data_IF_060729811702
#
_entry.id   IF_060729811702
#
_cell.length_a   1.000
_cell.length_b   1.000
_cell.length_c   1.000
_cell.angle_alpha   90.00
_cell.angle_beta   90.00
_cell.angle_gamma   90.00
#
_symmetry.space_group_name_H-M   'P 1'
#
loop_
_entity.id
_entity.type
_entity.pdbx_description
1 polymer ?
#
# COMPACT_ATOMS: atom_id res chain seq x y z
N UNK A 1 -7.31 -5.34 23.70
CA UNK A 1 -8.54 -6.24 22.39
C UNK A 1 -8.73 -5.10 21.69
N UNK A 2 -9.44 -4.39 21.87
CA UNK A 2 -9.34 -3.18 20.51
C UNK A 2 -8.56 -3.05 19.54
N UNK A 3 -7.61 -3.08 20.34
CA UNK A 3 -6.05 -2.61 19.44
C UNK A 3 -5.49 -4.18 18.55
N UNK A 4 -5.81 -5.30 19.38
CA UNK A 4 -5.78 -6.72 18.70
C UNK A 4 -6.45 -6.70 17.03
N UNK A 5 -7.75 -6.72 17.32
CA UNK A 5 -8.53 -6.62 16.64
C UNK A 5 -8.42 -5.82 14.70
N UNK A 6 -8.26 -4.71 15.09
CA UNK A 6 -7.93 -3.40 14.17
C UNK A 6 -6.97 -3.93 13.47
N UNK A 7 -5.53 -4.33 14.06
CA UNK A 7 -4.57 -4.56 13.41
C UNK A 7 -4.70 -6.20 12.84
N UNK A 8 -5.15 -6.71 12.88
CA UNK A 8 -5.26 -8.05 12.13
C UNK A 8 -5.87 -7.50 11.12
N UNK A 9 -7.59 -6.80 11.19
CA UNK A 9 -7.90 -6.28 9.79
C UNK A 9 -6.89 -5.78 9.02
N UNK A 10 -6.22 -5.06 8.82
CA UNK A 10 -5.21 -4.27 8.20
C UNK A 10 -4.58 -5.25 7.67
N UNK A 11 -3.76 -6.12 8.79
CA UNK A 11 -2.66 -7.10 8.19
C UNK A 11 -3.65 -8.04 7.59
N UNK A 12 -5.01 -8.23 7.39
CA UNK A 12 -5.42 -9.31 6.35
C UNK A 12 -5.10 -8.70 4.76
N UNK A 13 -5.99 -7.48 4.66
CA UNK A 13 -5.62 -6.61 3.47
C UNK A 13 -4.08 -6.46 2.78
N UNK A 14 -3.56 -6.21 4.03
CA UNK A 14 -2.18 -6.27 3.84
C UNK A 14 -1.45 -7.55 3.05
N UNK A 15 -1.68 -8.61 3.64
CA UNK A 15 -1.33 -10.02 3.41
C UNK A 15 -1.87 -10.64 1.77
N UNK A 16 -3.23 -9.59 1.14
CA UNK A 16 -3.54 -10.40 0.09
C UNK A 16 -3.23 -9.08 -0.67
N UNK A 17 -2.74 -8.02 -0.42
CA UNK A 17 -2.24 -6.98 -1.67
C UNK A 17 -0.46 -7.61 -1.67
N UNK A 18 0.22 -8.19 -0.83
CA UNK A 18 1.09 -8.45 -0.78
C UNK A 18 1.40 -10.08 -1.47
N UNK A 19 0.15 -10.69 -1.55
CA UNK A 19 -0.05 -11.86 -2.16
C UNK A 19 -0.17 -11.80 -3.82
N UNK A 20 -0.67 -10.22 -3.96
CA UNK A 20 -0.58 -10.43 -5.24
C UNK A 20 0.76 -9.48 -5.75
N UNK A 21 1.28 -8.75 -5.07
CA UNK A 21 2.72 -8.15 -5.40
C UNK A 21 3.95 -9.13 -5.43
N UNK A 22 3.22 -10.40 -4.92
CA UNK A 22 4.76 -11.44 -5.14
C UNK A 22 4.13 -12.34 -6.48
N UNK A 23 3.37 -12.35 -7.03
CA UNK A 23 2.76 -12.96 -8.11
C UNK A 23 2.49 -14.81 -7.74
N UNK A 24 2.03 -14.17 -6.36
CA UNK A 24 1.98 -16.06 -5.33
C UNK A 24 0.55 -16.17 -5.44
N UNK A 25 0.72 -17.37 -6.04
CA UNK A 25 -0.99 -18.71 -6.36
C UNK A 25 -1.85 -18.24 -5.19
N UNK A 26 -3.27 -18.21 -5.23
CA UNK A 26 -4.16 -18.02 -4.22
C UNK A 26 -4.30 -19.33 -3.71
N UNK A 27 -4.40 -20.27 -3.74
CA UNK A 27 -5.07 -21.77 -3.25
C UNK A 27 -4.74 -22.31 -1.70
N UNK A 28 -3.68 -21.54 -1.56
CA UNK A 28 -3.60 -22.25 0.34
C UNK A 28 -3.95 -21.11 1.19
N UNK A 29 -3.81 -19.56 0.97
CA UNK A 29 -4.35 -18.76 1.92
C UNK A 29 -5.70 -18.22 2.03
N UNK A 30 -6.40 -18.38 1.37
CA UNK A 30 -7.70 -17.01 0.66
C UNK A 30 -8.56 -18.21 0.46
N UNK A 31 -8.61 -19.31 1.05
CA UNK A 31 -9.45 -20.28 0.68
C UNK A 31 -9.69 -20.92 -0.58
N UNK A 32 -8.88 -20.46 -1.54
CA UNK A 32 -9.11 -20.86 -2.75
C UNK A 32 -9.42 -19.36 -3.96
N UNK A 33 -9.57 -19.86 -4.87
CA UNK A 33 -10.55 -18.76 -5.99
C UNK A 33 -9.13 -18.59 -6.92
N UNK A 34 -9.58 -17.91 -8.30
CA UNK A 34 -8.85 -16.86 -8.80
C UNK A 34 -8.17 -15.41 -8.57
N UNK A 35 -7.04 -15.13 -9.26
CA UNK A 35 -6.75 -13.72 -8.92
C UNK A 35 -8.68 -12.42 -9.10
N UNK A 36 -9.06 -12.79 -10.18
CA UNK A 36 -10.52 -12.25 -9.64
C UNK A 36 -11.55 -12.10 -8.40
N UNK A 37 -11.48 -13.30 -8.03
CA UNK A 37 -12.52 -13.73 -6.56
C UNK A 37 -11.82 -13.05 -5.51
N UNK A 38 -10.22 -13.26 -5.89
CA UNK A 38 -9.52 -12.42 -4.44
C UNK A 38 -10.00 -10.98 -4.63
N UNK A 39 -9.48 -10.32 -5.94
CA UNK A 39 -9.91 -8.57 -6.04
C UNK A 39 -11.33 -8.14 -5.80
N UNK A 40 -12.22 -9.24 -6.13
CA UNK A 40 -13.39 -8.89 -5.76
C UNK A 40 -13.73 -8.57 -3.94
N UNK A 41 -13.22 -9.48 -3.06
CA UNK A 41 -12.83 -9.49 -1.92
C UNK A 41 -12.30 -8.37 -0.86
N UNK A 42 -11.84 -7.33 -2.36
CA UNK A 42 -10.98 -5.91 -1.85
C UNK A 42 -11.69 -5.10 -1.01
N UNK A 43 -12.88 -4.55 -1.38
CA UNK A 43 -13.90 -3.73 -0.79
C UNK A 43 -14.71 -3.97 0.29
N UNK A 44 -14.70 -5.92 0.40
CA UNK A 44 -14.97 -6.28 1.30
C UNK A 44 -14.67 -6.33 2.68
N UNK A 45 -12.96 -6.61 2.41
CA UNK A 45 -11.99 -6.52 3.76
C UNK A 45 -11.80 -5.20 3.95
N UNK A 46 -11.48 -4.08 3.37
CA UNK A 46 -11.66 -2.83 3.66
C UNK A 46 -13.30 -2.35 4.71
N UNK A 47 -14.32 -3.11 3.80
CA UNK A 47 -15.22 -2.48 4.75
C UNK A 47 -15.61 -3.01 6.03
N UNK A 48 -14.78 -4.61 5.96
CA UNK A 48 -14.94 -4.97 7.39
C UNK A 48 -13.86 -4.16 8.69
N UNK A 49 -12.96 -4.17 8.08
CA UNK A 49 -11.67 -2.77 8.89
C UNK A 49 -11.87 -1.71 9.30
N UNK A 50 -12.75 -1.26 8.58
CA UNK A 50 -13.74 0.31 8.42
C UNK A 50 -15.26 -0.11 9.70
N UNK A 51 -15.28 -1.14 9.74
CA UNK A 51 -16.17 -1.54 10.90
C UNK A 51 -15.38 -1.46 12.31
N UNK A 52 -14.15 -2.64 12.47
CA UNK A 52 -13.74 -2.22 13.22
C UNK A 52 -12.84 -0.78 14.17
N UNK A 53 -12.36 0.06 12.85
CA UNK A 53 -12.12 1.28 13.49
C UNK A 53 -13.53 2.39 13.85
N UNK A 54 -14.49 2.06 13.21
CA UNK A 54 -15.03 2.69 13.96
C UNK A 54 -15.83 2.61 14.97
N UNK A 55 -16.08 1.63 15.24
CA UNK A 55 -16.30 1.16 16.68
C UNK A 55 -15.52 1.09 17.67
N UNK A 56 -14.24 0.93 17.62
CA UNK A 56 -13.17 1.09 18.14
C UNK A 56 -12.57 2.31 18.72
N UNK A 57 -13.03 3.38 17.86
CA UNK A 57 -12.70 4.50 17.77
C UNK A 57 -10.94 5.30 17.86
N UNK A 58 -10.46 4.13 17.11
CA UNK A 58 -9.04 4.10 17.12
C UNK A 58 -8.34 5.64 16.04
N UNK A 59 -9.70 5.58 15.19
CA UNK A 59 -9.07 7.17 13.96
C UNK A 59 -8.26 8.12 14.73
N UNK A 60 -8.29 8.91 15.62
CA UNK A 60 -7.63 9.76 15.78
C UNK A 60 -5.77 9.60 16.10
N UNK A 61 -5.93 8.61 16.98
CA UNK A 61 -4.71 7.75 17.36
C UNK A 61 -3.87 7.35 16.05
N UNK A 62 -4.67 6.57 15.36
CA UNK A 62 -3.95 5.98 13.98
C UNK A 62 -3.79 6.85 13.14
N UNK A 63 -4.39 7.80 12.94
CA UNK A 63 -4.10 8.94 11.76
C UNK A 63 -2.74 9.77 12.09
N UNK A 64 -2.46 9.80 13.31
CA UNK A 64 -1.69 10.82 14.59
C UNK A 64 -0.49 10.30 14.00
N UNK A 65 -0.57 8.72 14.45
CA UNK A 65 0.97 8.18 14.04
C UNK A 65 1.12 7.84 12.73
N UNK A 66 -0.27 8.09 11.46
CA UNK A 66 0.62 7.54 10.31
C UNK A 66 0.83 9.15 10.29
N UNK A 67 0.42 10.28 10.18
CA UNK A 67 1.30 11.34 9.94
C UNK A 67 2.43 11.57 10.74
N UNK A 68 2.74 10.86 11.57
CA UNK A 68 4.00 11.09 12.00
C UNK A 68 4.87 9.99 11.48
N UNK A 69 4.28 8.96 11.28
CA UNK A 69 5.74 7.98 9.87
C UNK A 69 5.82 8.67 8.90
N UNK A 70 5.15 9.38 8.42
CA UNK A 70 5.60 9.91 6.66
C UNK A 70 6.04 11.02 6.81
N UNK A 71 6.58 11.80 8.09
CA UNK A 71 7.39 12.97 8.33
C UNK A 71 9.05 12.32 9.00
N UNK A 72 8.45 11.25 10.24
CA UNK A 72 10.18 10.98 10.42
C UNK A 72 11.30 10.35 9.77
N UNK A 73 12.50 10.60 9.54
CA UNK A 73 13.47 9.92 9.08
C UNK A 73 13.20 8.20 8.31
N UNK A 74 13.66 7.80 7.06
CA UNK A 74 13.83 6.36 7.09
C UNK A 74 14.86 5.83 7.59
N UNK A 75 14.61 5.09 7.95
CA UNK A 75 15.27 3.81 9.18
C UNK A 75 15.82 2.16 8.42
N UNK A 76 16.70 1.58 8.66
CA UNK A 76 16.90 0.55 7.82
C UNK A 76 16.27 -0.70 8.78
N UNK A 77 15.68 0.16 10.41
CA UNK A 77 15.23 -1.31 10.78
C UNK A 77 13.56 -1.48 10.74
N UNK A 78 13.12 -0.30 10.07
CA UNK A 78 11.49 -0.12 9.44
C UNK A 78 10.94 -1.94 8.62
N UNK A 79 12.03 -1.85 8.00
CA UNK A 79 12.14 -3.39 6.91
C UNK A 79 11.94 -4.50 7.99
N UNK A 80 11.74 -4.50 8.94
CA UNK A 80 11.59 -5.71 9.86
C UNK A 80 10.49 -5.67 11.07
N UNK A 81 9.91 -4.24 10.64
CA UNK A 81 8.73 -4.20 12.07
C UNK A 81 7.72 -4.56 11.07
N UNK A 82 6.54 -5.25 12.10
CA UNK A 82 5.71 -6.25 11.62
C UNK A 82 4.49 -4.75 11.29
N UNK A 83 4.84 -3.69 11.94
CA UNK A 83 3.82 -2.63 11.40
C UNK A 83 4.73 -1.54 10.35
N UNK A 84 5.40 -1.85 9.69
CA UNK A 84 6.54 -1.10 9.20
C UNK A 84 5.72 -0.83 7.65
N UNK A 85 6.57 -0.19 6.67
CA UNK A 85 5.86 0.22 6.19
C UNK A 85 4.85 -0.02 4.63
N UNK A 86 5.11 -1.90 4.55
CA UNK A 86 3.89 -2.21 4.15
C UNK A 86 2.25 -2.08 4.99
N UNK A 87 2.23 -2.36 6.08
CA UNK A 87 1.26 -2.21 7.01
C UNK A 87 0.94 -0.41 6.91
N UNK A 88 1.55 0.32 6.94
CA UNK A 88 1.37 2.08 7.36
C UNK A 88 0.93 2.33 5.86
N UNK A 89 1.39 1.69 4.85
CA UNK A 89 0.99 2.08 3.57
C UNK A 89 -0.72 1.41 2.82
N UNK A 90 -1.25 0.12 3.82
CA UNK A 90 -2.50 -0.44 3.83
C UNK A 90 -3.58 0.52 4.80
N UNK A 91 -3.11 0.52 6.12
CA UNK A 91 -3.37 1.45 6.93
C UNK A 91 -4.23 2.58 6.07
N UNK A 92 -3.22 3.50 5.51
CA UNK A 92 -3.75 4.80 4.65
C UNK A 92 -5.14 4.84 3.94
N UNK A 93 -5.05 3.29 3.73
CA UNK A 93 -6.51 2.68 2.71
C UNK A 93 -7.66 3.50 4.01
N UNK A 94 -7.67 3.09 5.25
CA UNK A 94 -9.15 2.98 5.72
C UNK A 94 -8.82 4.55 6.26
N UNK A 95 -7.75 5.30 6.37
CA UNK A 95 -7.81 6.61 7.52
C UNK A 95 -7.73 7.83 6.38
N UNK A 96 -6.90 7.89 5.20
CA UNK A 96 -6.67 8.89 4.32
C UNK A 96 -7.53 9.06 2.99
N UNK A 97 -8.15 10.30 3.20
CA UNK A 97 -9.15 10.13 1.75
C UNK A 97 -8.37 10.46 0.52
N UNK A 98 -8.61 10.39 -0.34
CA UNK A 98 -7.86 10.31 -1.91
C UNK A 98 -6.62 11.90 -1.73
N UNK A 99 -7.12 12.85 -1.28
CA UNK A 99 -6.46 13.67 -1.40
C UNK A 99 -5.11 13.93 -0.26
N UNK A 100 -5.24 13.04 1.02
CA UNK A 100 -4.14 13.10 1.61
C UNK A 100 -3.75 12.21 1.34
N UNK A 101 -3.90 10.77 0.55
CA UNK A 101 -3.31 9.96 0.13
C UNK A 101 -2.24 10.23 -0.93
N UNK A 102 -2.66 11.14 -1.86
CA UNK A 102 -2.30 12.39 -2.79
C UNK A 102 -0.77 12.90 -2.68
N UNK A 103 -1.37 13.99 -1.22
CA UNK A 103 -0.05 14.54 -0.50
C UNK A 103 1.22 13.38 0.18
N UNK A 104 0.75 12.31 0.63
CA UNK A 104 1.69 11.57 1.53
C UNK A 104 2.28 10.20 0.79
N UNK A 105 1.83 10.07 -0.43
CA UNK A 105 1.90 8.55 -1.46
C UNK A 105 3.89 8.62 -1.74
N UNK A 106 3.98 9.32 -2.25
CA UNK A 106 5.80 10.43 -2.18
C UNK A 106 6.60 9.36 -0.66
N UNK A 107 6.10 9.50 0.00
CA UNK A 107 6.57 9.22 1.65
C UNK A 107 6.25 7.97 1.76
N UNK A 108 5.39 6.89 1.11
CA UNK A 108 4.99 5.71 1.74
C UNK A 108 6.02 4.87 0.22
N UNK A 109 5.70 5.72 -0.76
CA UNK A 109 7.12 4.87 -1.84
C UNK A 109 8.53 5.18 -1.32
N UNK A 110 9.13 6.09 -1.12
CA UNK A 110 10.06 5.92 -0.78
C UNK A 110 10.80 5.05 0.59
N UNK A 111 9.97 4.65 1.61
CA UNK A 111 9.77 4.02 2.67
C UNK A 111 10.05 2.23 1.91
N UNK A 112 8.58 2.00 0.55
CA UNK A 112 8.74 0.87 0.53
C UNK A 112 10.12 0.43 -0.24
N UNK A 113 10.42 1.60 -1.42
CA UNK A 113 12.29 1.08 -2.37
C UNK A 113 13.26 0.77 -0.89
N UNK A 114 13.18 1.74 -0.04
CA UNK A 114 14.03 1.48 0.91
C UNK A 114 13.83 0.31 1.82
N UNK A 115 12.89 0.28 2.03
CA UNK A 115 12.52 -1.56 2.75
C UNK A 115 13.05 -2.54 1.51
N UNK A 116 13.08 -2.60 0.60
CA UNK A 116 12.77 -3.29 -0.51
C UNK A 116 14.65 -3.59 -0.47
N UNK A 117 15.53 -2.91 -0.72
CA UNK A 117 16.72 -2.70 -0.38
C UNK A 117 17.29 -3.38 0.60
N UNK A 118 16.96 -2.68 1.89
CA UNK A 118 17.35 -3.68 3.06
C UNK A 118 17.25 -4.85 3.04
N UNK A 119 15.85 -5.47 2.78
CA UNK A 119 15.71 -7.02 2.98
C UNK A 119 16.65 -7.57 1.95
N UNK A 120 17.10 -6.92 0.74
CA UNK A 120 17.60 -7.88 -0.17
C UNK A 120 19.44 -7.97 0.20
N UNK A 121 19.67 -6.56 1.14
CA UNK A 121 21.33 -6.63 1.32
C UNK A 121 21.63 -6.74 2.86
N UNK A 122 20.27 -6.76 3.32
CA UNK A 122 20.54 -7.73 5.08
C UNK A 122 19.70 -8.68 5.21
N UNK A 123 19.80 -9.78 4.43
CA UNK A 123 18.71 -10.68 4.60
C UNK A 123 18.33 -11.76 5.85
N UNK A 124 19.46 -11.57 6.97
CA UNK A 124 19.87 -12.39 8.08
C UNK A 124 19.10 -10.76 9.28
N UNK A 125 18.63 -9.79 8.83
CA UNK A 125 18.12 -9.06 10.07
C UNK A 125 18.53 -7.84 10.29
N UNK A 126 18.06 -7.13 10.79
CA UNK A 126 18.26 -5.55 10.88
C UNK A 126 19.99 -5.66 11.70
N UNK A 127 20.64 -4.19 10.76
CA UNK A 127 22.05 -4.29 10.77
C UNK A 127 21.71 -2.69 11.38
N UNK A 128 23.47 -1.93 11.62
CA UNK A 128 22.98 -0.67 12.52
C UNK A 128 23.26 0.77 11.29
N UNK A 129 22.41 0.08 10.28
CA UNK A 129 21.94 1.05 8.79
C UNK A 129 22.00 -0.06 7.61
N UNK A 130 21.85 0.56 6.36
CA UNK A 130 21.79 0.08 5.27
C UNK A 130 23.36 -0.27 5.11
N UNK A 131 23.49 -1.10 4.92
CA UNK A 131 24.91 -2.09 4.39
C UNK A 131 25.64 -2.26 2.68
N UNK A 132 24.16 -1.65 2.17
CA UNK A 132 24.78 -1.52 0.38
C UNK A 132 23.46 -0.45 0.18
N UNK A 133 24.20 0.83 -0.37
CA UNK A 133 22.97 1.85 -0.88
C UNK A 133 23.42 1.65 -2.20
N UNK A 134 24.07 1.40 -3.00
CA UNK A 134 23.81 0.84 -4.99
C UNK A 134 22.69 -0.28 -5.55
N UNK A 135 22.04 0.53 -6.34
CA UNK A 135 20.82 0.63 -6.73
C UNK A 135 20.78 -1.03 -7.15
N UNK A 136 19.76 -1.66 -7.32
CA UNK A 136 19.87 -3.03 -7.18
C UNK A 136 18.71 -3.09 -8.61
N UNK A 137 18.81 -4.48 -9.31
CA UNK A 137 17.95 -4.97 -10.22
C UNK A 137 16.28 -4.32 -10.10
N UNK A 138 15.63 -3.95 -10.84
CA UNK A 138 14.20 -3.70 -10.95
C UNK A 138 13.49 -4.93 -9.82
N UNK A 139 13.75 -6.16 -10.13
CA UNK A 139 13.17 -7.17 -9.75
C UNK A 139 13.29 -7.28 -8.03
N UNK A 140 14.05 -6.46 -7.42
CA UNK A 140 14.00 -6.48 -5.92
C UNK A 140 13.61 -5.43 -5.24
N UNK A 141 12.91 -4.34 -6.17
CA UNK A 141 12.24 -3.49 -5.91
C UNK A 141 10.27 -3.55 -6.69
N UNK A 142 10.06 -4.36 -7.48
CA UNK A 142 8.98 -4.84 -7.98
C UNK A 142 8.01 -5.31 -7.44
N UNK A 143 8.14 -6.30 -6.60
CA UNK A 143 7.20 -6.84 -5.60
C UNK A 143 6.21 -5.47 -4.17
N UNK A 144 7.46 -4.75 -4.51
CA UNK A 144 7.09 -3.38 -2.96
C UNK A 144 6.33 -2.15 -4.33
N UNK A 145 6.41 -2.15 -5.40
CA UNK A 145 6.53 -1.07 -6.38
C UNK A 145 4.86 -1.49 -6.93
N UNK A 146 4.96 -3.08 -7.09
CA UNK A 146 3.67 -3.38 -7.58
C UNK A 146 2.37 -3.28 -6.01
N UNK A 147 2.99 -3.65 -5.25
CA UNK A 147 2.17 -3.23 -3.78
C UNK A 147 1.87 -2.10 -3.72
N UNK A 148 2.61 -0.27 -4.12
CA UNK A 148 2.17 0.68 -3.93
C UNK A 148 1.04 0.82 -4.91
N UNK A 149 1.16 0.23 -6.10
CA UNK A 149 0.43 0.62 -6.98
C UNK A 149 -0.87 -0.01 -6.98
N UNK A 150 -1.45 -1.01 -6.53
CA UNK A 150 -2.11 -1.94 -5.69
C UNK A 150 -3.13 -0.79 -4.65
N UNK A 151 -2.66 -0.16 -4.16
CA UNK A 151 -2.62 0.71 -3.04
C UNK A 151 -3.30 1.56 -3.51
N UNK A 152 -2.29 2.25 -4.28
CA UNK A 152 -3.25 3.39 -5.23
C UNK A 152 -3.93 3.33 -5.90
N UNK A 153 -3.96 1.97 -6.67
CA UNK A 153 -5.68 1.62 -7.27
C UNK A 153 -6.53 1.93 -6.45
N UNK A 154 -6.72 1.21 -5.42
CA UNK A 154 -7.64 1.01 -4.96
C UNK A 154 -8.42 2.55 -4.57
N UNK A 155 -7.49 3.28 -4.28
CA UNK A 155 -8.03 5.13 -4.55
C UNK A 155 -8.11 5.78 -6.05
N UNK A 156 -7.86 5.06 -6.84
CA UNK A 156 -8.12 5.07 -8.49
C UNK A 156 -9.41 4.70 -8.78
N UNK A 157 -9.59 3.34 -8.30
CA UNK A 157 -10.53 2.36 -8.93
C UNK A 157 -12.15 2.09 -8.04
N UNK A 158 -11.78 2.20 -6.80
CA UNK A 158 -12.80 1.87 -5.20
C UNK A 158 -13.10 2.89 -4.76
N UNK A 159 -12.66 3.86 -4.40
CA UNK A 159 -12.65 5.64 -4.18
C UNK A 159 -13.35 6.50 -4.97
N UNK A 160 -13.23 6.19 -6.27
CA UNK A 160 -13.17 7.58 -6.93
C UNK A 160 -14.59 8.35 -6.50
N UNK A 161 -15.64 8.15 -6.43
CA UNK A 161 -16.66 8.64 -6.13
C UNK A 161 -17.44 8.87 -4.68
N UNK A 162 -16.22 8.81 -3.73
CA UNK A 162 -16.61 9.15 -2.01
C UNK A 162 -16.38 10.42 -1.38
N UNK A 163 -17.47 10.60 -1.37
CA UNK A 163 -17.71 12.43 -1.23
C UNK A 163 -17.61 12.66 0.22
N UNK A 164 -17.43 13.61 1.17
CA UNK A 164 -17.87 14.29 2.45
C UNK A 164 -16.28 14.66 2.89
N UNK A 165 -16.79 15.18 4.10
CA UNK A 165 -15.58 15.14 5.08
C UNK A 165 -14.47 14.66 5.13
N UNK A 166 -12.99 14.95 5.34
CA UNK A 166 -12.11 13.77 5.45
C UNK A 166 -12.16 13.58 7.13
N UNK A 167 -12.22 14.62 7.67
CA UNK A 167 -12.37 14.25 9.48
C UNK A 167 -13.50 13.05 9.42
N UNK A 168 -14.69 12.33 8.54
CA UNK A 168 -15.07 11.82 8.47
C UNK A 168 -15.16 10.25 7.65
N UNK A 169 -13.77 10.55 6.83
CA UNK A 169 -13.60 9.62 6.18
C UNK A 169 -13.73 7.83 6.00
N UNK A 170 -13.21 7.62 7.28
CA UNK A 170 -13.70 6.00 7.67
C UNK A 170 -15.48 5.55 7.55
N UNK A 171 -16.51 6.97 8.35
CA UNK A 171 -17.68 6.59 8.26
C UNK A 171 -17.98 6.76 6.76
N UNK A 172 -17.31 7.76 6.02
CA UNK A 172 -18.24 7.96 4.51
C UNK A 172 -17.82 6.87 3.14
N UNK A 173 -16.14 6.11 3.71
CA UNK A 173 -15.97 5.42 3.25
C UNK A 173 -17.16 4.11 3.05
N UNK A 174 -16.95 3.80 4.56
CA UNK A 174 -17.85 2.49 5.00
C UNK A 174 -19.34 2.61 4.46
N UNK A 175 -19.91 3.73 4.22
CA UNK A 175 -21.69 3.54 4.01
C UNK A 175 -21.31 3.96 2.29
N UNK A 176 -20.70 4.63 1.43
CA UNK A 176 -20.15 4.43 0.13
C UNK A 176 -20.17 2.73 -0.56
N UNK A 177 -19.31 2.04 0.36
CA UNK A 177 -19.42 0.72 0.02
C UNK A 177 -20.53 -0.49 0.12
N UNK A 178 -21.25 0.18 1.73
CA UNK A 178 -22.37 -0.54 1.56
C UNK A 178 -23.67 -0.53 0.03
N UNK A 179 -23.54 0.51 -0.46
CA UNK A 179 -24.54 1.32 -1.22
C UNK A 179 -23.79 1.25 -2.74
N UNK A 180 -22.63 0.95 -3.08
CA UNK A 180 -22.17 0.82 -4.30
C UNK A 180 -21.57 -0.55 -4.64
N UNK A 181 -22.09 -1.40 -3.94
CA UNK A 181 -21.78 -3.13 -4.09
C UNK A 181 -21.38 -3.30 -5.55
N UNK A 182 -22.48 -3.15 -6.78
CA UNK A 182 -22.01 -3.60 -8.15
C UNK A 182 -21.12 -2.84 -9.06
N UNK A 183 -21.21 -1.54 -8.34
CA UNK A 183 -20.31 -0.67 -9.29
C UNK A 183 -18.89 -1.35 -8.55
N UNK A 184 -18.44 -1.78 -7.51
CA UNK A 184 -17.57 -2.27 -6.86
C UNK A 184 -17.19 -3.31 -7.02
N UNK A 185 -17.67 -4.20 -7.56
CA UNK A 185 -17.60 -5.86 -8.27
C UNK A 185 -16.98 -5.37 -9.59
N UNK A 186 -17.44 -4.54 -10.14
CA UNK A 186 -17.15 -4.13 -12.26
C UNK A 186 -15.88 -3.19 -12.19
N UNK A 187 -15.74 -2.22 -10.59
CA UNK A 187 -14.15 -1.87 -10.38
C UNK A 187 -13.32 -2.51 -10.14
N UNK A 188 -13.15 -3.56 -9.42
CA UNK A 188 -12.78 -4.79 -8.98
C UNK A 188 -11.96 -5.66 -10.20
N UNK A 189 -13.04 -5.50 -11.39
CA UNK A 189 -12.01 -5.92 -12.66
C UNK A 189 -11.54 -5.08 -13.49
N UNK A 190 -11.55 -3.95 -13.36
CA UNK A 190 -11.00 -2.62 -14.03
C UNK A 190 -9.69 -2.57 -13.57
N UNK A 191 -9.39 -2.91 -11.82
CA UNK A 191 -8.28 -2.65 -11.07
C UNK A 191 -7.91 -4.32 -11.00
N UNK A 192 -8.35 -5.27 -11.38
CA UNK A 192 -7.50 -6.25 -12.02
C UNK A 192 -6.72 -6.91 -13.24
N UNK A 193 -7.72 -5.95 -14.65
CA UNK A 193 -7.04 -5.55 -15.53
C UNK A 193 -5.68 -4.13 -15.73
N UNK A 194 -6.04 -3.23 -14.69
CA UNK A 194 -4.64 -2.26 -14.73
C UNK A 194 -3.33 -3.35 -14.30
N UNK A 195 -3.63 -4.14 -13.29
CA UNK A 195 -3.05 -5.05 -12.16
C UNK A 195 -1.84 -5.72 -13.55
N UNK A 196 -2.95 -6.40 -13.87
CA UNK A 196 -2.24 -7.36 -14.79
C UNK A 196 -1.47 -6.95 -16.26
N UNK A 197 -2.46 -5.70 -16.96
CA UNK A 197 -1.92 -4.88 -18.57
C UNK A 197 -0.88 -4.08 -17.99
N UNK A 198 -1.16 -3.34 -16.75
CA UNK A 198 -0.42 -1.93 -16.82
C UNK A 198 1.01 -2.58 -15.68
N UNK A 199 0.77 -2.47 -14.21
CA UNK A 199 1.57 -2.77 -13.40
C UNK A 199 2.72 -3.66 -13.95
N UNK A 200 2.14 -5.70 -13.78
CA UNK A 200 3.02 -6.31 -13.83
C UNK A 200 3.99 -6.15 -14.88
N UNK A 201 3.30 -6.08 -16.07
CA UNK A 201 4.86 -6.04 -17.58
C UNK A 201 5.49 -4.72 -17.36
N UNK A 202 5.54 -3.60 -16.05
CA UNK A 202 6.61 -2.75 -15.99
C UNK A 202 7.86 -4.03 -15.44
N UNK A 203 9.08 -3.24 -16.18
CA UNK A 203 10.23 -3.67 -16.49
C UNK A 203 11.43 -2.86 -15.55
N UNK A 204 11.38 -1.01 -15.59
CA UNK A 204 11.84 -0.65 -14.83
C UNK A 204 11.01 0.45 -13.97
N UNK A 205 11.76 1.09 -12.82
CA UNK A 205 11.39 2.26 -12.22
C UNK A 205 10.96 3.09 -12.59
N UNK A 206 11.04 3.94 -13.69
CA UNK A 206 10.55 4.37 -14.38
C UNK A 206 9.21 4.04 -15.63
N UNK A 207 9.05 3.08 -15.74
CA UNK A 207 7.87 2.71 -16.95
C UNK A 207 6.71 2.95 -15.32
N UNK A 208 7.30 2.16 -14.76
CA UNK A 208 6.16 2.47 -12.88
C UNK A 208 5.81 3.74 -12.57
N UNK A 209 6.89 4.35 -12.58
CA UNK A 209 6.28 5.78 -12.00
C UNK A 209 5.31 6.40 -13.78
N UNK A 210 5.72 5.74 -14.99
CA UNK A 210 4.71 6.68 -16.19
C UNK A 210 3.11 5.63 -15.61
N UNK A 211 3.13 4.63 -15.78
CA UNK A 211 1.86 3.85 -15.12
C UNK A 211 0.90 4.69 -13.84
N UNK A 212 1.98 4.49 -13.32
CA UNK A 212 1.44 5.52 -12.14
C UNK A 212 1.25 6.31 -11.83
N UNK A 213 1.27 7.70 -12.71
CA UNK A 213 1.17 9.16 -12.52
C UNK A 213 2.05 9.58 -11.73
N UNK A 214 3.38 9.21 -11.41
CA UNK A 214 4.30 9.79 -10.48
C UNK A 214 5.56 10.54 -11.46
N UNK A 215 5.72 10.95 -13.14
CA UNK A 215 6.67 11.48 -13.78
C UNK A 215 6.35 13.21 -13.35
N UNK A 216 5.58 13.32 -13.09
CA UNK A 216 5.26 14.80 -12.96
C UNK A 216 6.18 15.33 -11.56
N UNK A 217 6.42 14.82 -10.75
CA UNK A 217 6.54 14.90 -9.15
C UNK A 217 8.37 13.78 -9.77
N UNK A 218 8.45 12.89 -10.03
CA UNK A 218 9.47 12.44 -10.31
C UNK A 218 10.29 12.42 -11.31
N UNK A 219 10.95 13.54 -12.03
CA UNK A 219 11.09 13.36 -13.39
C UNK A 219 12.47 13.01 -13.89
N UNK A 220 13.21 12.32 -12.84
CA UNK A 220 14.51 11.33 -12.76
C UNK A 220 14.67 10.18 -12.09
N UNK A 221 13.58 9.19 -12.26
CA UNK A 221 13.34 8.28 -11.89
C UNK A 221 14.72 7.49 -11.03
N UNK A 222 16.07 7.71 -11.86
CA UNK A 222 17.40 7.04 -11.04
C UNK A 222 17.49 7.78 -10.31
N UNK A 223 17.75 8.94 -10.49
CA UNK A 223 18.67 9.57 -9.61
C UNK A 223 17.64 9.88 -8.24
N UNK A 224 16.06 9.73 -8.03
CA UNK A 224 15.06 9.25 -6.86
C UNK A 224 15.68 8.43 -6.15
N UNK A 225 15.20 7.24 -6.66
CA UNK A 225 16.03 6.00 -5.98
C UNK A 225 16.92 5.87 -5.80
N UNK A 226 17.99 6.69 -5.95
CA UNK A 226 19.39 6.70 -5.44
C UNK A 226 19.67 7.54 -3.98
N UNK A 227 18.03 8.85 -4.47
CA UNK A 227 18.51 9.74 -3.14
C UNK A 227 17.40 9.15 -2.16
N UNK A 228 16.92 8.23 -2.50
CA UNK A 228 16.49 7.38 -1.18
C UNK A 228 16.95 6.80 -1.04
N UNK A 229 17.61 5.79 -1.39
CA UNK A 229 18.78 4.89 -0.62
C UNK A 229 19.69 5.82 -0.48
N UNK A 230 20.14 6.33 -0.38
CA UNK A 230 21.51 7.88 0.45
C UNK A 230 20.69 8.43 1.67
N UNK A 231 19.28 8.15 1.60
CA UNK A 231 18.36 9.27 2.76
C UNK A 231 18.37 8.34 3.81
N UNK A 232 18.45 6.85 3.61
CA UNK A 232 18.20 5.73 4.76
C UNK A 232 19.41 5.68 5.90
N UNK A 233 18.71 6.19 7.03
CA UNK A 233 19.85 6.16 8.12
C UNK A 233 20.17 4.71 8.77
#
# INVERSE_FOLDING_TARGET
MADILHGTTIHDLKLLMLRFAQEKSFHEDTGGGGPQSNMHMVPYLIHVGLYVINTTRVYSREFGALSSYTTNDITADLAYQADGPLYMATMAVFLKSKNEWEKDRYAHLSRLLAIAQTRFVQPSGPGTGLSDKSVKDYSVYKPYLVFFGLIDAIYKYFFKDVEGEFEQWPANLADYIRHNDEALIKNSEKLLSYYTEELLPCTSFGEFCDVVGLLEVISDSDSYLTSVLASVK
#
